data_IF_490070203773
#
_entry.id   IF_490070203773
#
_cell.length_a   1.000
_cell.length_b   1.000
_cell.length_c   1.000
_cell.angle_alpha   90.00
_cell.angle_beta   90.00
_cell.angle_gamma   90.00
#
_symmetry.space_group_name_H-M   'P 1'
#
loop_
_entity.id
_entity.type
_entity.pdbx_description
1 polymer ?
#
# COMPACT_ATOMS: atom_id res chain seq x y z
N UNK A 1 -13.27 -5.87 -3.41
CA UNK A 1 -12.36 -5.56 -3.10
C UNK A 1 -11.80 -5.34 -4.41
N UNK A 2 -10.81 -4.58 -4.83
CA UNK A 2 -10.28 -4.17 -6.02
C UNK A 2 -9.20 -3.34 -5.81
N UNK A 3 -7.67 -4.57 -6.82
CA UNK A 3 -6.62 -3.79 -6.91
C UNK A 3 -6.34 -3.60 -7.83
N UNK A 4 -5.79 -1.71 -8.42
CA UNK A 4 -5.69 -1.32 -9.70
C UNK A 4 -4.44 -1.52 -9.43
N UNK A 5 -3.35 -1.75 -10.26
CA UNK A 5 -1.58 -1.58 -10.30
C UNK A 5 -1.44 -0.31 -11.85
N UNK A 6 -1.33 0.80 -12.53
CA UNK A 6 -0.86 1.58 -13.30
C UNK A 6 0.03 2.73 -13.28
N UNK A 7 0.86 2.30 -14.14
CA UNK A 7 2.28 2.76 -14.42
C UNK A 7 2.28 4.70 -14.83
N UNK A 8 2.54 5.10 -14.02
CA UNK A 8 2.28 6.86 -13.39
C UNK A 8 3.53 7.44 -14.74
N UNK A 9 4.38 7.05 -14.87
CA UNK A 9 5.49 7.41 -15.60
C UNK A 9 7.20 6.39 -14.87
N UNK A 10 7.97 6.58 -15.87
CA UNK A 10 9.03 5.72 -16.20
C UNK A 10 9.62 5.33 -14.68
N UNK A 11 9.67 4.11 -14.41
CA UNK A 11 9.74 3.62 -12.52
C UNK A 11 8.98 4.24 -11.72
N UNK A 12 7.77 4.68 -12.32
CA UNK A 12 6.52 5.16 -10.83
C UNK A 12 5.37 4.17 -11.17
N UNK A 13 4.94 3.50 -10.16
CA UNK A 13 4.22 2.85 -10.39
C UNK A 13 2.76 3.28 -9.22
N UNK A 14 1.49 3.39 -8.95
CA UNK A 14 0.52 3.28 -8.54
C UNK A 14 -0.30 2.08 -8.18
N UNK A 15 -0.52 2.27 -6.69
CA UNK A 15 -1.78 1.08 -6.38
C UNK A 15 -2.58 1.21 -5.46
N UNK A 16 -3.81 1.22 -6.85
CA UNK A 16 -4.75 1.31 -5.53
C UNK A 16 -5.58 0.54 -5.11
N UNK A 17 -6.22 0.84 -3.57
CA UNK A 17 -7.02 -0.30 -2.96
C UNK A 17 -8.03 -0.44 -2.74
N UNK A 18 -9.29 -0.80 -2.99
CA UNK A 18 -10.74 -0.38 -2.66
C UNK A 18 -11.17 -0.84 -1.89
N UNK A 19 -11.75 -1.33 -0.91
CA UNK A 19 -12.77 -1.91 -0.25
C UNK A 19 -12.38 -2.11 0.91
N UNK A 20 -12.58 -3.41 1.46
CA UNK A 20 -11.84 -3.52 2.64
C UNK A 20 -10.79 -4.57 2.55
N UNK A 21 -9.65 -4.23 3.30
CA UNK A 21 -8.67 -5.24 3.43
C UNK A 21 -8.72 -5.65 4.75
N UNK A 22 -8.40 -7.01 4.93
CA UNK A 22 -8.56 -8.07 5.69
C UNK A 22 -7.86 -9.46 5.48
N UNK A 23 -7.89 -10.15 6.48
CA UNK A 23 -7.11 -11.81 6.50
C UNK A 23 -7.59 -12.23 4.76
N UNK A 24 -9.47 -12.21 4.35
CA UNK A 24 -9.53 -12.71 3.53
C UNK A 24 -9.03 -12.42 2.20
N UNK A 25 -8.99 -10.58 1.74
CA UNK A 25 -8.51 -10.03 0.59
C UNK A 25 -7.03 -9.56 0.48
N UNK A 26 -6.34 -9.84 1.61
CA UNK A 26 -5.11 -9.52 1.45
C UNK A 26 -4.55 -10.40 0.85
N UNK A 27 -4.26 -11.80 0.28
CA UNK A 27 -3.93 -12.74 -0.74
C UNK A 27 -4.05 -12.07 -1.99
N UNK A 28 -4.97 -11.62 -2.45
CA UNK A 28 -4.98 -10.37 -3.82
C UNK A 28 -3.72 -9.41 -3.82
N UNK A 29 -4.12 -8.46 -2.42
CA UNK A 29 -2.68 -7.34 -2.30
C UNK A 29 -1.46 -8.26 -2.25
N UNK A 30 -1.13 -9.61 -1.90
CA UNK A 30 0.11 -9.75 -1.67
C UNK A 30 0.49 -10.17 -3.11
N UNK A 31 -0.21 -10.69 -4.07
CA UNK A 31 0.21 -11.68 -5.40
C UNK A 31 0.14 -9.98 -6.39
N UNK A 32 -0.14 -8.61 -6.08
CA UNK A 32 0.23 -7.49 -6.56
C UNK A 32 1.55 -6.80 -6.10
N UNK A 33 1.98 -7.06 -4.79
CA UNK A 33 2.89 -6.74 -4.57
C UNK A 33 4.30 -7.52 -4.92
N UNK A 34 4.22 -8.65 -5.25
CA UNK A 34 5.05 -9.86 -5.71
C UNK A 34 4.97 -9.27 -7.10
N UNK A 35 3.95 -9.07 -7.98
CA UNK A 35 4.22 -9.01 -9.64
C UNK A 35 4.65 -7.09 -9.67
N UNK A 36 4.56 -6.16 -9.07
CA UNK A 36 5.41 -4.96 -9.27
C UNK A 36 6.60 -4.93 -8.39
N UNK A 37 6.99 -5.98 -7.34
CA UNK A 37 8.06 -5.48 -6.70
C UNK A 37 8.95 -6.45 -8.03
N UNK A 38 8.70 -7.21 -8.14
CA UNK A 38 9.82 -7.68 -9.11
C UNK A 38 10.51 -6.79 -10.25
N UNK A 39 9.74 -5.70 -10.89
CA UNK A 39 10.02 -4.67 -11.49
C UNK A 39 10.87 -3.81 -10.86
N UNK A 40 11.33 -3.88 -9.66
CA UNK A 40 12.07 -2.64 -8.79
C UNK A 40 11.78 -1.36 -9.21
N UNK A 41 10.56 -0.69 -8.75
CA UNK A 41 10.00 0.49 -9.21
C UNK A 41 11.21 1.14 -8.52
N UNK A 42 10.82 2.71 -8.87
CA UNK A 42 11.96 3.81 -8.02
C UNK A 42 10.74 4.42 -6.86
N UNK A 43 9.43 4.52 -7.35
CA UNK A 43 8.46 4.83 -6.55
C UNK A 43 7.31 4.21 -6.57
N UNK A 44 6.88 3.60 -5.54
CA UNK A 44 4.92 3.66 -5.19
C UNK A 44 4.10 4.67 -4.79
N UNK A 45 3.46 4.72 -5.62
CA UNK A 45 2.47 5.17 -4.82
C UNK A 45 1.54 4.55 -4.42
N UNK A 46 0.55 4.34 -2.99
CA UNK A 46 -0.47 3.27 -2.47
C UNK A 46 -1.45 4.17 -2.42
N UNK A 47 -2.28 4.31 -3.09
CA UNK A 47 -3.75 5.11 -3.26
C UNK A 47 -4.89 4.29 -2.58
N UNK A 48 -5.25 4.65 -1.26
CA UNK A 48 -6.07 3.98 -0.15
C UNK A 48 -7.16 4.86 -0.18
N UNK A 49 -7.49 6.13 -1.39
CA UNK A 49 -8.67 7.16 -1.14
C UNK A 49 -9.98 5.84 -0.93
N UNK A 50 -10.48 4.88 -1.57
CA UNK A 50 -11.44 4.25 -1.13
C UNK A 50 -11.09 2.99 -0.94
N UNK A 51 -10.36 2.73 0.50
CA UNK A 51 -10.12 2.09 1.33
C UNK A 51 -10.58 2.13 2.56
N UNK A 52 -12.08 1.59 2.85
CA UNK A 52 -13.42 1.81 4.30
C UNK A 52 -12.63 1.10 5.35
N UNK A 53 -11.94 0.11 5.08
CA UNK A 53 -11.52 -0.52 6.57
C UNK A 53 -10.14 -1.57 6.37
N UNK A 54 -9.14 -1.29 7.57
CA UNK A 54 -8.24 -1.95 7.14
C UNK A 54 -8.33 -2.91 8.67
N UNK A 55 -7.58 -4.23 8.85
CA UNK A 55 -7.70 -4.65 9.82
C UNK A 55 -5.11 -5.10 9.94
N UNK A 56 -5.36 -5.73 10.95
CA UNK A 56 -3.78 -5.85 11.24
C UNK A 56 -2.77 -6.83 9.91
N UNK A 57 -3.84 -7.68 9.36
CA UNK A 57 -3.21 -8.47 8.13
C UNK A 57 -2.64 -7.61 6.79
N UNK A 58 -3.89 -6.29 6.93
CA UNK A 58 -3.73 -5.25 5.65
C UNK A 58 -2.58 -4.80 6.20
N UNK A 59 -2.61 -4.16 7.36
CA UNK A 59 -1.82 -3.00 7.64
C UNK A 59 -0.22 -4.05 7.44
N UNK A 60 -0.09 -5.26 8.00
CA UNK A 60 0.94 -6.18 7.54
C UNK A 60 1.73 -6.00 5.94
N UNK A 61 0.67 -6.15 5.39
CA UNK A 61 1.03 -6.42 4.07
C UNK A 61 1.79 -4.84 2.82
N UNK A 62 0.70 -3.85 3.67
CA UNK A 62 1.66 -2.71 3.04
C UNK A 62 2.30 -2.32 3.63
N UNK A 63 2.82 -2.63 5.14
CA UNK A 63 4.17 -2.80 5.91
C UNK A 63 5.47 -3.80 5.09
N UNK A 64 4.87 -4.70 4.56
CA UNK A 64 5.89 -5.44 3.81
C UNK A 64 5.88 -5.27 2.88
N UNK A 65 5.07 -4.54 1.48
CA UNK A 65 5.15 -3.32 0.37
C UNK A 65 6.46 -2.31 0.65
N UNK A 66 6.45 -1.48 1.59
CA UNK A 66 6.91 -0.79 2.17
C UNK A 66 8.65 -1.25 2.05
N UNK A 67 8.61 -2.18 2.64
CA UNK A 67 10.30 -2.65 3.37
C UNK A 67 10.91 -2.94 2.29
N UNK A 68 9.65 -4.14 1.16
CA UNK A 68 10.66 -4.64 -0.46
C UNK A 68 10.96 -3.40 -1.01
N UNK A 69 9.88 -2.43 -0.99
CA UNK A 69 10.71 -1.59 -2.37
C UNK A 69 11.50 -0.67 -1.79
N UNK A 70 11.74 -0.18 -0.54
CA UNK A 70 12.80 0.58 0.39
C UNK A 70 14.11 -0.51 0.08
N UNK A 71 13.84 -1.66 0.19
CA UNK A 71 14.86 -2.48 0.16
C UNK A 71 15.64 -2.45 -1.06
N UNK A 72 14.74 -2.54 -2.60
CA UNK A 72 15.36 -1.97 -3.94
C UNK A 72 16.03 -0.74 -4.30
N UNK A 73 15.58 0.04 -2.83
CA UNK A 73 16.41 1.55 -3.23
C UNK A 73 15.22 2.73 -3.81
N UNK A 74 14.24 1.67 -3.41
CA UNK A 74 12.60 2.57 -4.23
C UNK A 74 12.38 3.40 -2.58
N UNK A 75 11.08 4.23 -3.23
CA UNK A 75 10.32 5.13 -2.32
C UNK A 75 8.90 4.63 -2.33
N UNK A 76 7.98 4.89 -1.18
CA UNK A 76 6.92 4.29 -0.93
C UNK A 76 6.04 5.73 -0.37
N UNK A 77 4.80 5.98 -1.00
CA UNK A 77 4.12 7.56 -0.50
C UNK A 77 2.21 6.64 -0.65
N UNK A 78 1.94 6.77 0.30
CA UNK A 78 0.87 6.72 0.95
C UNK A 78 -0.38 8.10 0.32
N UNK A 79 -1.26 7.80 -0.33
CA UNK A 79 -2.17 8.98 -0.53
C UNK A 79 -3.60 8.32 -0.13
N UNK A 80 -4.40 9.54 0.40
CA UNK A 80 -5.49 9.35 0.42
C UNK A 80 -6.18 8.51 1.21
N UNK A 81 -5.15 7.99 2.92
CA UNK A 81 -5.88 7.96 3.67
C UNK A 81 -7.05 8.75 4.43
N UNK A 82 -7.89 7.89 5.17
CA UNK A 82 -9.06 9.05 6.10
C UNK A 82 -9.86 7.99 6.92
N UNK A 83 -10.75 8.43 7.42
CA UNK A 83 -11.33 7.40 8.55
C UNK A 83 -10.85 6.61 8.69
N UNK A 84 -11.59 5.33 9.31
CA UNK A 84 -10.99 4.47 10.34
C UNK A 84 -9.47 3.41 9.27
N UNK A 85 -9.37 3.56 8.05
CA UNK A 85 -7.72 3.22 7.92
C UNK A 85 -6.84 3.98 8.59
N UNK A 86 -6.99 5.92 8.19
CA UNK A 86 -6.10 6.42 8.77
C UNK A 86 -5.84 6.64 10.82
N UNK A 87 -7.16 6.28 11.35
CA UNK A 87 -7.10 6.01 12.15
C UNK A 87 -5.95 5.11 13.16
N UNK A 88 -6.41 3.67 12.01
CA UNK A 88 -5.59 2.59 12.58
C UNK A 88 -3.66 2.92 12.41
N UNK A 89 -3.48 3.27 11.18
CA UNK A 89 -2.39 3.81 10.61
C UNK A 89 -1.29 5.02 12.07
N UNK A 90 -2.29 6.04 11.95
CA UNK A 90 -2.01 6.57 13.67
C UNK A 90 -1.81 6.02 15.19
N UNK A 91 -2.70 5.40 14.87
CA UNK A 91 -2.97 4.76 16.17
C UNK A 91 -1.28 3.44 16.28
N UNK A 92 -1.10 2.99 14.98
CA UNK A 92 0.50 2.19 15.06
C UNK A 92 1.33 2.88 14.59
N UNK A 93 1.62 4.47 14.54
CA UNK A 93 2.51 5.20 14.57
C UNK A 93 2.89 5.04 12.63
N UNK A 94 2.24 4.59 12.32
CA UNK A 94 2.59 4.38 10.78
C UNK A 94 2.78 5.84 9.76
N UNK A 95 1.77 6.83 10.40
CA UNK A 95 1.87 7.82 10.01
C UNK A 95 2.99 8.76 9.74
N UNK A 96 3.74 8.54 11.17
CA UNK A 96 5.32 8.64 10.68
C UNK A 96 6.54 8.01 9.71
N UNK A 97 5.85 6.99 9.39
CA UNK A 97 6.90 6.08 8.40
C UNK A 97 6.57 6.58 7.06
N UNK A 98 5.29 6.55 6.88
CA UNK A 98 4.27 7.02 5.42
C UNK A 98 4.35 8.46 5.22
N UNK A 99 4.98 9.09 6.06
CA UNK A 99 5.19 10.95 6.40
C UNK A 99 3.48 11.21 6.32
N UNK A 100 2.46 11.01 6.42
CA UNK A 100 0.71 11.08 6.37
C UNK A 100 0.68 12.33 7.58
#
# INVERSE_FOLDING_TARGET
MTFTVSTISAGVVRLAVEGELDAVTVPGLRKEIDKLSATSPKRVEIDLSSLRMVDSSGVGAIVSLYKRVRGQGGEVVVVGLRDQPLAIFRLLRLDRVFAI
#
